data_IF_238377570844
#
_entry.id   IF_238377570844
#
_cell.length_a   1.000
_cell.length_b   1.000
_cell.length_c   1.000
_cell.angle_alpha   90.00
_cell.angle_beta   90.00
_cell.angle_gamma   90.00
#
_symmetry.space_group_name_H-M   'P 1'
#
loop_
_entity.id
_entity.type
_entity.pdbx_description
1 polymer ?
#
# COMPACT_ATOMS: atom_id res chain seq x y z
N UNK A 1 60.77 1.95 -43.74
CA UNK A 1 59.88 2.43 -42.49
C UNK A 1 58.16 2.52 -42.93
N UNK A 2 57.33 1.79 -42.30
CA UNK A 2 56.17 2.35 -42.89
C UNK A 2 55.26 2.12 -42.09
N UNK A 3 54.25 2.52 -41.50
CA UNK A 3 53.25 2.39 -40.43
C UNK A 3 51.90 2.04 -40.80
N UNK A 4 51.60 0.53 -40.09
CA UNK A 4 50.65 -0.10 -40.26
C UNK A 4 50.10 0.23 -39.01
N UNK A 5 48.67 1.12 -38.71
CA UNK A 5 47.47 1.37 -38.32
C UNK A 5 47.17 0.27 -37.06
N UNK A 6 47.11 0.80 -36.03
CA UNK A 6 45.72 0.92 -35.04
C UNK A 6 44.85 0.77 -35.11
N UNK A 7 44.06 -0.31 -34.82
CA UNK A 7 42.50 -0.28 -34.91
C UNK A 7 42.27 -0.15 -33.52
N UNK A 8 42.08 1.06 -32.91
CA UNK A 8 41.35 1.47 -31.74
C UNK A 8 39.70 1.03 -31.90
N UNK A 9 39.20 0.10 -31.45
CA UNK A 9 37.77 -0.17 -31.47
C UNK A 9 37.00 0.99 -30.62
N UNK A 10 36.31 1.60 -30.89
CA UNK A 10 35.41 2.38 -29.84
C UNK A 10 34.37 1.30 -29.68
N UNK A 11 34.29 0.96 -27.87
CA UNK A 11 33.33 0.52 -27.26
C UNK A 11 32.14 1.80 -27.19
N UNK A 12 31.30 1.85 -27.88
CA UNK A 12 29.78 2.65 -27.77
C UNK A 12 29.28 2.35 -26.16
N UNK A 13 29.67 3.07 -24.92
CA UNK A 13 29.43 3.15 -24.06
C UNK A 13 27.80 3.21 -23.90
N UNK A 14 26.60 1.90 -24.41
CA UNK A 14 24.97 2.64 -24.32
C UNK A 14 24.79 3.27 -22.43
N UNK A 15 24.66 4.36 -22.40
CA UNK A 15 24.22 4.72 -20.87
C UNK A 15 22.68 4.22 -20.85
N UNK A 16 22.36 2.82 -20.45
CA UNK A 16 21.07 2.95 -20.15
C UNK A 16 20.60 4.04 -19.17
N UNK A 17 19.70 5.14 -19.44
CA UNK A 17 19.73 6.19 -18.69
C UNK A 17 18.47 5.40 -18.02
N UNK A 18 18.29 5.30 -16.16
CA UNK A 18 17.31 4.24 -15.59
C UNK A 18 15.85 5.35 -15.98
N UNK A 19 14.79 4.45 -16.52
CA UNK A 19 13.77 5.12 -17.01
C UNK A 19 13.14 5.79 -15.41
N UNK A 20 12.92 7.04 -15.19
CA UNK A 20 12.57 7.59 -13.83
C UNK A 20 10.92 6.87 -13.87
N UNK A 21 10.42 6.14 -13.10
CA UNK A 21 9.04 5.78 -13.04
C UNK A 21 8.73 7.06 -12.27
N UNK A 22 7.75 7.70 -13.27
CA UNK A 22 6.66 8.65 -13.22
C UNK A 22 5.92 8.05 -11.57
N UNK A 23 6.62 8.68 -10.18
CA UNK A 23 5.95 8.33 -9.35
C UNK A 23 4.51 8.93 -9.43
N UNK A 24 3.51 8.06 -9.20
CA UNK A 24 2.04 7.92 -9.52
C UNK A 24 2.16 9.80 -8.33
N UNK A 25 1.25 10.29 -8.48
CA UNK A 25 1.10 11.21 -8.27
C UNK A 25 0.07 11.11 -6.71
N UNK A 26 0.92 10.56 -5.35
CA UNK A 26 -0.66 10.25 -4.75
C UNK A 26 0.78 8.89 -3.60
N UNK A 27 0.07 8.96 -2.42
CA UNK A 27 0.42 8.05 -1.78
C UNK A 27 0.26 6.62 -1.84
N UNK A 28 0.86 5.43 -2.11
CA UNK A 28 0.67 4.15 -2.20
C UNK A 28 0.16 3.57 -1.04
N UNK A 29 -0.88 2.91 -0.77
CA UNK A 29 -1.42 2.12 0.04
C UNK A 29 -1.62 0.61 0.06
N UNK A 30 -0.63 -0.40 0.75
CA UNK A 30 -0.79 -1.76 0.57
C UNK A 30 -1.44 -2.20 1.81
N UNK A 31 -2.26 -3.12 1.32
CA UNK A 31 -2.81 -4.14 1.96
C UNK A 31 -2.51 -5.53 1.97
N UNK A 32 -1.94 -6.36 3.08
CA UNK A 32 -1.59 -7.46 2.90
C UNK A 32 -2.61 -8.53 3.47
N UNK A 33 -2.72 -9.52 3.31
CA UNK A 33 -3.28 -10.66 4.16
C UNK A 33 -2.24 -11.90 4.41
N UNK A 34 -1.87 -12.40 5.37
CA UNK A 34 -0.92 -13.51 5.45
C UNK A 34 -1.67 -14.24 6.60
N UNK A 35 -1.24 -15.83 6.10
CA UNK A 35 -2.08 -16.92 7.34
C UNK A 35 -0.25 -18.24 7.12
N UNK A 36 -0.27 -18.13 8.25
CA UNK A 36 1.49 -18.87 7.96
C UNK A 36 3.03 -18.10 7.52
N UNK A 37 2.69 -16.82 7.60
CA UNK A 37 3.95 -15.97 6.42
C UNK A 37 3.68 -16.46 5.03
N UNK A 38 2.54 -16.49 4.85
CA UNK A 38 2.40 -16.95 3.38
C UNK A 38 1.21 -16.03 2.75
N UNK A 39 1.58 -15.41 1.86
CA UNK A 39 0.55 -14.84 1.16
C UNK A 39 -1.17 -15.19 0.91
N UNK A 40 -1.78 -15.21 1.54
CA UNK A 40 -3.39 -15.88 1.53
C UNK A 40 -4.45 -14.57 0.85
N UNK A 41 -5.52 -15.10 -0.18
CA UNK A 41 -6.54 -13.94 -0.70
C UNK A 41 -6.89 -13.08 0.61
N UNK A 42 -6.73 -12.12 0.23
CA UNK A 42 -6.94 -10.71 1.04
C UNK A 42 -8.46 -11.01 1.85
N UNK A 43 -9.60 -11.38 1.15
CA UNK A 43 -10.85 -11.48 1.30
C UNK A 43 -10.76 -12.52 3.14
N UNK A 44 -10.18 -13.50 2.88
CA UNK A 44 -9.71 -14.03 4.27
C UNK A 44 -9.87 -13.26 5.13
N UNK A 45 -8.79 -11.80 5.63
CA UNK A 45 -8.63 -11.34 6.56
C UNK A 45 -9.87 -10.31 6.23
N UNK A 46 -10.80 -10.49 5.76
CA UNK A 46 -12.46 -9.08 5.60
C UNK A 46 -13.16 -9.93 5.75
N UNK A 47 -13.03 -11.10 6.27
CA UNK A 47 -14.79 -12.02 6.51
C UNK A 47 -15.07 -11.26 7.44
N UNK A 48 -16.52 -11.18 7.07
CA UNK A 48 -17.38 -10.61 7.86
C UNK A 48 -17.18 -9.32 8.49
N UNK A 49 -16.08 -8.36 7.82
CA UNK A 49 -15.88 -7.05 8.12
C UNK A 49 -15.72 -6.18 6.91
N UNK A 50 -15.20 -5.06 6.80
CA UNK A 50 -15.13 -3.93 5.68
C UNK A 50 -14.10 -3.18 5.57
N UNK A 51 -13.56 -2.79 4.22
CA UNK A 51 -12.23 -2.03 4.05
C UNK A 51 -12.90 -0.51 4.25
N UNK A 52 -13.24 0.57 4.99
CA UNK A 52 -13.26 1.72 4.40
C UNK A 52 -12.23 2.51 3.93
N UNK A 53 -12.26 3.36 3.00
CA UNK A 53 -11.48 4.02 2.42
C UNK A 53 -11.93 5.30 2.05
N UNK A 54 -11.31 6.57 3.16
CA UNK A 54 -11.99 7.87 2.39
C UNK A 54 -10.82 8.57 1.12
N UNK A 55 -11.38 9.15 0.40
CA UNK A 55 -10.87 10.11 -0.90
C UNK A 55 -11.45 11.52 -1.17
N UNK A 56 -10.27 12.65 -0.19
CA UNK A 56 -10.88 13.61 -0.14
C UNK A 56 -12.31 14.31 0.45
N UNK A 57 -12.30 13.55 1.58
CA UNK A 57 -13.38 13.52 2.29
C UNK A 57 -14.41 12.36 2.07
N UNK A 58 -14.76 11.94 1.06
CA UNK A 58 -15.73 11.21 0.00
C UNK A 58 -15.24 9.45 0.99
N UNK A 59 -16.20 9.17 1.92
CA UNK A 59 -15.90 7.83 2.32
C UNK A 59 -16.71 6.60 1.64
N UNK A 60 -16.10 5.54 1.70
CA UNK A 60 -16.91 4.41 0.79
C UNK A 60 -16.42 3.26 1.62
N UNK A 61 -17.37 2.48 1.91
CA UNK A 61 -16.82 1.05 2.24
C UNK A 61 -17.05 -0.43 1.30
N UNK A 62 -16.12 -1.19 1.63
CA UNK A 62 -16.36 -2.13 0.76
C UNK A 62 -16.30 -3.32 1.76
N UNK A 63 -16.97 -4.27 1.08
CA UNK A 63 -17.42 -5.77 1.50
C UNK A 63 -16.30 -6.41 1.20
N UNK A 64 -15.68 -7.90 1.61
CA UNK A 64 -14.80 -8.96 0.99
C UNK A 64 -15.18 -8.47 -0.51
N UNK A 65 -16.35 -9.41 -1.05
CA UNK A 65 -16.57 -9.21 -2.06
C UNK A 65 -16.25 -8.70 -3.24
N UNK A 66 -16.56 -6.86 -2.69
CA UNK A 66 -16.38 -6.35 -3.47
C UNK A 66 -15.70 -5.40 -3.68
N UNK A 67 -13.78 -6.08 -3.07
CA UNK A 67 -12.53 -5.78 -3.27
C UNK A 67 -11.96 -5.96 -4.66
N UNK A 68 -12.48 -6.54 -5.75
CA UNK A 68 -12.55 -7.11 -6.87
C UNK A 68 -12.71 -5.80 -7.81
N UNK A 69 -13.73 -4.78 -6.91
CA UNK A 69 -13.63 -3.18 -7.98
C UNK A 69 -12.56 -2.68 -7.44
N UNK A 70 -11.37 -2.64 -6.81
CA UNK A 70 -10.18 -2.34 -6.41
C UNK A 70 -9.02 -2.33 -7.05
N UNK A 71 -9.22 -4.12 -7.10
CA UNK A 71 -7.72 -4.56 -7.67
C UNK A 71 -8.21 -6.26 -7.46
N UNK A 72 -7.20 -6.72 -7.56
CA UNK A 72 -6.98 -8.27 -7.59
C UNK A 72 -6.49 -8.91 -5.88
N UNK A 73 -7.84 -9.31 -5.19
CA UNK A 73 -7.09 -9.45 -3.74
C UNK A 73 -6.69 -10.96 -3.50
N UNK A 74 -7.15 -12.06 -4.66
CA UNK A 74 -6.40 -13.42 -4.58
C UNK A 74 -4.89 -13.56 -4.36
N UNK A 75 -4.13 -12.45 -4.38
CA UNK A 75 -2.97 -12.85 -4.98
C UNK A 75 -2.43 -12.36 -2.78
N UNK A 76 -3.53 -12.03 -2.06
CA UNK A 76 -2.90 -11.96 -0.78
C UNK A 76 -2.64 -10.41 -0.53
N UNK A 77 -2.35 -9.25 -1.59
CA UNK A 77 -1.84 -8.06 -1.66
C UNK A 77 -2.65 -7.28 -2.27
N UNK A 78 -2.97 -6.45 -1.81
CA UNK A 78 -3.69 -5.57 -2.33
C UNK A 78 -3.24 -3.99 -2.80
N UNK A 79 -2.72 -3.08 -3.86
CA UNK A 79 -1.83 -1.58 -3.85
C UNK A 79 -3.01 -1.34 -4.17
N UNK A 80 -3.20 0.25 -3.50
CA UNK A 80 -3.85 1.47 -3.70
C UNK A 80 -3.33 2.81 -3.44
N UNK A 81 -3.54 3.70 -5.02
CA UNK A 81 -2.95 4.62 -5.28
C UNK A 81 -3.68 5.85 -4.82
N UNK A 82 -3.70 6.40 -3.87
CA UNK A 82 -4.47 7.70 -3.05
C UNK A 82 -3.56 8.75 -3.02
N UNK A 83 -4.91 9.74 -2.87
CA UNK A 83 -4.80 11.40 -3.37
C UNK A 83 -4.05 11.46 -1.96
N UNK A 84 -4.01 13.10 -1.94
CA UNK A 84 -3.24 13.52 -0.72
C UNK A 84 -4.15 13.65 0.70
N UNK A 85 -5.41 13.63 0.63
CA UNK A 85 -6.10 13.52 1.38
C UNK A 85 -6.99 12.27 1.27
N UNK A 86 -6.70 11.80 2.34
CA UNK A 86 -7.19 9.98 2.58
C UNK A 86 -6.99 9.48 3.74
N UNK A 87 -8.43 8.27 4.16
CA UNK A 87 -7.90 7.92 4.81
C UNK A 87 -8.01 6.12 4.87
N UNK A 88 -7.87 5.08 5.77
CA UNK A 88 -8.10 3.70 4.77
C UNK A 88 -8.34 2.64 6.80
N UNK A 89 -9.20 1.92 6.95
CA UNK A 89 -9.39 1.64 7.48
C UNK A 89 -10.12 0.15 7.29
N UNK A 90 -9.41 -0.98 8.35
CA UNK A 90 -10.35 -2.66 7.89
C UNK A 90 -9.78 -3.22 9.50
N UNK A 91 -10.99 -3.95 9.76
CA UNK A 91 -10.50 -4.96 10.88
C UNK A 91 -10.26 -6.08 10.41
N UNK A 92 -9.25 -7.18 10.92
CA UNK A 92 -9.34 -8.21 10.54
C UNK A 92 -10.43 -8.87 11.35
N UNK A 93 -11.31 -9.74 10.68
CA UNK A 93 -12.05 -11.10 10.87
C UNK A 93 -11.82 -12.17 10.91
N UNK A 94 -10.72 -12.34 10.51
CA UNK A 94 -9.56 -13.85 10.64
C UNK A 94 -9.58 -14.03 11.66
N UNK A 95 -9.12 -15.03 12.27
CA UNK A 95 -8.68 -15.54 13.36
C UNK A 95 -7.18 -16.61 13.21
N UNK A 96 -6.87 -17.28 11.38
CA UNK A 96 -6.17 -17.57 10.93
C UNK A 96 -5.19 -16.82 10.56
N UNK A 97 -5.24 -15.64 10.03
CA UNK A 97 -4.87 -14.91 9.25
C UNK A 97 -4.70 -13.13 9.73
N UNK A 98 -3.31 -12.66 9.25
CA UNK A 98 -3.09 -11.34 9.70
C UNK A 98 -2.85 -10.46 9.16
N UNK A 99 -3.77 -9.03 9.02
CA UNK A 99 -4.21 -7.80 8.11
C UNK A 99 -3.04 -6.96 8.11
N UNK A 100 -2.42 -6.77 7.42
CA UNK A 100 -1.05 -5.56 7.42
C UNK A 100 -1.84 -4.50 6.93
N UNK A 101 -1.15 -3.47 7.23
CA UNK A 101 -1.23 -2.30 6.36
C UNK A 101 -0.22 -1.21 6.57
N UNK A 102 0.26 -1.26 4.80
CA UNK A 102 1.68 -0.11 4.44
C UNK A 102 1.37 1.47 4.03
N UNK A 103 1.46 2.17 4.29
CA UNK A 103 1.37 3.61 3.43
C UNK A 103 2.99 3.73 3.10
N UNK A 104 3.49 4.63 2.01
CA UNK A 104 4.17 4.79 1.32
C UNK A 104 4.33 6.10 0.72
N UNK A 105 5.34 6.94 0.68
CA UNK A 105 5.26 8.40 -0.22
C UNK A 105 4.88 8.30 -1.85
N UNK A 106 5.27 8.87 -2.06
CA UNK A 106 4.96 8.87 -3.81
C UNK A 106 6.60 8.17 -4.01
N UNK A 107 7.64 8.58 -2.93
CA UNK A 107 9.18 8.69 -3.32
C UNK A 107 9.43 6.85 -2.84
N UNK A 108 8.19 6.40 -2.69
CA UNK A 108 8.40 4.93 -2.42
C UNK A 108 9.00 4.70 -1.08
N UNK A 109 8.92 5.35 0.01
CA UNK A 109 9.34 5.79 1.44
C UNK A 109 7.73 5.39 2.14
N UNK A 110 8.22 4.23 3.06
CA UNK A 110 7.39 4.05 3.98
C UNK A 110 7.20 4.94 5.05
N UNK A 111 6.08 5.14 5.57
CA UNK A 111 5.54 6.07 6.69
C UNK A 111 4.67 5.51 7.93
N UNK A 112 3.69 4.55 7.46
CA UNK A 112 3.27 4.00 8.24
C UNK A 112 2.99 2.23 8.25
N UNK A 113 2.82 1.42 9.16
CA UNK A 113 2.94 0.14 9.03
C UNK A 113 2.22 -0.59 10.29
N UNK A 114 0.78 -1.16 10.08
CA UNK A 114 0.35 -1.72 11.36
C UNK A 114 -0.06 -3.13 10.49
N UNK A 115 -0.41 -3.52 12.10
CA UNK A 115 -0.59 -5.17 11.57
C UNK A 115 -1.89 -5.32 12.48
N UNK A 116 -2.84 -6.05 12.63
CA UNK A 116 -3.74 -6.52 13.42
C UNK A 116 -3.98 -8.23 13.22
N UNK A 117 -4.29 -9.06 14.12
CA UNK A 117 -4.68 -10.15 14.53
C UNK A 117 -6.60 -9.81 14.67
N UNK A 118 -7.05 -11.20 14.66
CA UNK A 118 -8.43 -10.83 15.01
C UNK A 118 -9.51 -9.87 15.82
N UNK A 119 -10.44 -9.42 15.07
CA UNK A 119 -11.31 -8.67 15.40
C UNK A 119 -9.75 -7.10 16.68
N UNK A 120 -8.84 -7.00 15.30
CA UNK A 120 -8.14 -5.52 15.74
C UNK A 120 -8.34 -4.78 14.29
N UNK A 121 -7.94 -3.47 14.65
CA UNK A 121 -8.02 -2.64 13.14
C UNK A 121 -7.01 -2.27 12.98
N UNK A 122 -6.76 -2.52 11.51
CA UNK A 122 -5.25 -1.63 10.95
C UNK A 122 -5.96 -0.40 10.27
N UNK A 123 -5.80 1.00 10.91
CA UNK A 123 -5.97 2.43 10.60
C UNK A 123 -5.18 3.25 9.79
N UNK A 124 -4.98 4.21 9.12
CA UNK A 124 -3.81 5.33 8.97
C UNK A 124 -5.01 6.63 8.14
N UNK A 125 -4.51 7.73 9.09
CA UNK A 125 -5.39 9.20 8.66
C UNK A 125 -4.32 10.07 8.26
N UNK A 126 -4.87 10.40 6.85
CA UNK A 126 -3.71 11.69 6.07
C UNK A 126 -4.66 12.85 6.28
N UNK A 127 -4.27 13.37 7.15
CA UNK A 127 -4.91 14.72 7.18
C UNK A 127 -3.94 15.80 6.40
N UNK A 128 -4.51 16.48 5.39
CA UNK A 128 -3.64 17.57 4.71
C UNK A 128 -3.96 18.91 5.75
N UNK A 129 -3.42 20.19 5.56
CA UNK A 129 -3.25 21.53 6.12
C UNK A 129 -4.95 21.18 6.66
N UNK A 130 -5.72 21.17 5.84
CA UNK A 130 -7.02 21.81 6.47
C UNK A 130 -7.68 20.88 7.44
N UNK A 131 -8.02 21.05 8.36
CA UNK A 131 -8.82 19.88 9.59
C UNK A 131 -10.20 19.84 9.69
N UNK A 132 -10.86 18.14 9.34
CA UNK A 132 -11.96 18.30 9.97
C UNK A 132 -11.79 17.55 11.47
N UNK A 133 -12.65 17.36 12.17
CA UNK A 133 -12.97 17.19 13.82
C UNK A 133 -12.27 15.24 14.07
N UNK A 134 -12.20 14.73 13.20
CA UNK A 134 -12.13 13.52 12.90
C UNK A 134 -10.72 13.13 13.07
N UNK A 135 -9.88 13.90 12.86
CA UNK A 135 -8.38 13.87 12.71
C UNK A 135 -7.49 13.17 14.22
N UNK A 136 -8.16 13.08 15.04
CA UNK A 136 -8.26 12.13 15.98
C UNK A 136 -8.10 10.42 15.86
N UNK A 137 -7.14 10.20 15.91
CA UNK A 137 -6.38 8.90 16.73
C UNK A 137 -5.60 8.17 16.83
N UNK A 138 -4.56 8.58 17.70
CA UNK A 138 -3.70 7.71 18.34
C UNK A 138 -4.01 6.42 18.72
N UNK A 139 -3.69 5.11 18.55
CA UNK A 139 -4.09 4.09 18.53
C UNK A 139 -4.33 3.94 20.06
N UNK A 140 -5.54 3.78 20.32
CA UNK A 140 -6.50 2.53 21.76
C UNK A 140 -5.66 1.50 21.61
N UNK A 141 -4.72 1.22 22.70
CA UNK A 141 -4.92 -0.28 23.16
C UNK A 141 -5.77 -0.84 23.75
N UNK A 142 -6.70 -1.66 23.74
CA UNK A 142 -7.29 -2.36 24.57
C UNK A 142 -6.68 -3.65 25.12
N UNK A 143 -5.88 -3.34 26.11
CA UNK A 143 -6.90 -2.76 27.40
C UNK A 143 -7.46 -4.00 28.26
N UNK A 144 -6.83 -5.54 27.84
CA UNK A 144 -6.80 -5.91 29.15
C UNK A 144 -6.45 -7.75 28.87
#
# INVERSE_FOLDING_TARGET
MTLNRTAIALAAALTLAPVAARAADGAQVELRCDQDGQPVDLRTCLTESRLEISREGVKTEYRAEDLSSLGDPSQGTMTLTMPRNFSVRAMNGSDSARLSLTVSTPSGRAVHEAEAGRFQYVQFYHCGPDVEFSCREYNYMTGE
#
